data_IF_043686914615
#
_entry.id   IF_043686914615
#
_cell.length_a   1.000
_cell.length_b   1.000
_cell.length_c   1.000
_cell.angle_alpha   90.00
_cell.angle_beta   90.00
_cell.angle_gamma   90.00
#
_symmetry.space_group_name_H-M   'P 1'
#
loop_
_entity.id
_entity.type
_entity.pdbx_description
1 polymer ?
#
# COMPACT_ATOMS: atom_id res chain seq x y z
N UNK A 1 -7.58 -34.31 -65.92
CA UNK A 1 -6.46 -35.38 -65.86
C UNK A 1 -6.25 -34.41 -64.01
N UNK A 2 -6.49 -35.24 -63.05
CA UNK A 2 -6.84 -36.05 -62.36
C UNK A 2 -6.34 -35.23 -60.80
N UNK A 3 -7.03 -35.21 -60.06
CA UNK A 3 -6.97 -35.69 -58.55
C UNK A 3 -5.94 -36.03 -57.50
N UNK A 4 -6.00 -35.57 -56.35
CA UNK A 4 -5.91 -36.32 -55.20
C UNK A 4 -6.70 -35.28 -54.30
N UNK A 5 -7.32 -35.22 -54.01
CA UNK A 5 -7.63 -34.86 -52.09
C UNK A 5 -6.91 -35.33 -51.08
N UNK A 6 -6.25 -34.91 -50.10
CA UNK A 6 -5.86 -35.21 -48.78
C UNK A 6 -6.39 -34.36 -48.13
N UNK A 7 -7.23 -35.07 -46.62
CA UNK A 7 -7.55 -34.83 -45.66
C UNK A 7 -6.42 -34.62 -44.70
N UNK A 8 -6.31 -33.85 -43.83
CA UNK A 8 -5.67 -33.38 -42.94
C UNK A 8 -6.86 -33.20 -41.68
N UNK A 9 -6.56 -34.26 -40.78
CA UNK A 9 -7.28 -34.31 -39.49
C UNK A 9 -6.37 -32.94 -38.43
N UNK A 10 -7.36 -32.70 -37.77
CA UNK A 10 -6.95 -31.73 -36.74
C UNK A 10 -6.73 -32.71 -35.69
N UNK A 11 -5.24 -32.13 -34.83
CA UNK A 11 -5.07 -32.52 -33.41
C UNK A 11 -6.51 -31.77 -32.51
N UNK A 12 -7.04 -32.26 -31.99
CA UNK A 12 -7.32 -31.68 -30.01
C UNK A 12 -6.99 -31.54 -29.31
N UNK A 13 -6.05 -30.07 -28.89
CA UNK A 13 -5.49 -29.74 -28.21
C UNK A 13 -5.63 -30.20 -26.31
N UNK A 14 -5.80 -30.91 -25.65
CA UNK A 14 -5.90 -31.31 -24.22
C UNK A 14 -5.61 -30.30 -23.61
N UNK A 15 -5.81 -29.61 -22.55
CA UNK A 15 -4.73 -28.30 -21.96
C UNK A 15 -4.91 -29.46 -20.58
N UNK A 16 -3.85 -29.97 -20.27
CA UNK A 16 -3.31 -30.53 -19.31
C UNK A 16 -3.21 -29.21 -18.08
N UNK A 17 -3.65 -29.10 -17.26
CA UNK A 17 -3.80 -28.53 -15.79
C UNK A 17 -2.36 -29.14 -14.89
N UNK A 18 -1.13 -28.29 -15.20
CA UNK A 18 -0.51 -28.74 -14.04
C UNK A 18 -0.72 -28.36 -12.64
N UNK A 19 -0.87 -29.83 -11.69
CA UNK A 19 -1.44 -29.40 -10.83
C UNK A 19 0.05 -29.67 -9.79
N UNK A 20 0.43 -28.78 -9.13
CA UNK A 20 1.52 -28.73 -8.30
C UNK A 20 1.29 -29.34 -7.31
N UNK A 21 1.44 -30.55 -7.06
CA UNK A 21 2.01 -31.71 -6.10
C UNK A 21 2.87 -30.78 -4.75
N UNK A 22 1.91 -30.71 -3.51
CA UNK A 22 2.37 -30.26 -2.32
C UNK A 22 3.15 -31.66 -1.62
N UNK A 23 4.67 -31.36 -1.60
CA UNK A 23 5.17 -32.31 -0.78
C UNK A 23 4.95 -32.14 0.63
N UNK A 24 4.02 -32.80 1.02
CA UNK A 24 4.25 -32.72 2.63
C UNK A 24 6.01 -33.20 3.17
N UNK A 25 6.40 -32.63 4.10
CA UNK A 25 7.60 -33.55 5.00
C UNK A 25 6.74 -33.77 5.85
N UNK A 26 6.97 -34.95 6.19
CA UNK A 26 6.80 -35.67 7.60
C UNK A 26 7.74 -35.54 8.54
N UNK A 27 7.30 -34.51 9.79
CA UNK A 27 8.68 -34.11 10.63
C UNK A 27 8.61 -35.39 11.79
N UNK A 28 9.15 -36.27 12.48
CA UNK A 28 9.24 -37.07 13.54
C UNK A 28 8.98 -36.35 14.97
N UNK A 29 8.30 -36.62 15.90
CA UNK A 29 7.58 -35.88 17.04
C UNK A 29 8.94 -35.69 18.30
N UNK A 30 9.31 -35.03 18.61
CA UNK A 30 10.17 -34.91 20.01
C UNK A 30 9.25 -35.13 21.22
N UNK A 31 9.95 -34.90 22.41
CA UNK A 31 9.76 -35.00 23.35
C UNK A 31 8.49 -34.12 23.94
N UNK A 32 7.31 -34.66 24.33
CA UNK A 32 6.37 -33.76 25.50
C UNK A 32 6.33 -33.33 26.53
N UNK A 33 6.73 -31.95 26.75
CA UNK A 33 6.76 -30.77 27.70
C UNK A 33 5.47 -30.80 28.06
N UNK A 34 4.80 -31.21 29.42
CA UNK A 34 3.17 -30.83 29.62
C UNK A 34 3.09 -29.19 29.77
N UNK A 35 2.17 -28.94 28.89
CA UNK A 35 1.89 -27.73 29.53
C UNK A 35 1.01 -27.12 30.36
N UNK A 36 1.09 -26.53 31.13
CA UNK A 36 0.02 -25.98 32.28
C UNK A 36 -0.93 -25.34 31.44
N UNK A 37 -2.36 -25.70 31.83
CA UNK A 37 -3.76 -24.80 31.30
C UNK A 37 -3.62 -23.72 31.77
N UNK A 38 -3.49 -22.48 31.18
CA UNK A 38 -3.91 -21.21 31.32
C UNK A 38 -5.25 -21.08 31.19
N UNK A 39 -6.04 -21.31 31.93
CA UNK A 39 -7.80 -21.14 31.63
C UNK A 39 -8.14 -20.26 32.50
N UNK A 40 -8.70 -18.79 31.80
CA UNK A 40 -9.47 -18.49 33.07
C UNK A 40 -8.71 -16.57 32.46
N UNK A 41 -8.36 -16.11 31.58
CA UNK A 41 -8.65 -14.76 31.12
C UNK A 41 -9.68 -14.54 30.39
N UNK A 42 -10.43 -13.60 31.31
CA UNK A 42 -11.98 -13.18 30.73
C UNK A 42 -11.77 -13.08 28.98
N UNK A 43 -12.40 -13.44 27.89
CA UNK A 43 -11.87 -13.07 26.31
C UNK A 43 -13.02 -11.69 26.69
N UNK A 44 -11.86 -11.00 26.62
CA UNK A 44 -12.12 -9.32 26.39
C UNK A 44 -11.85 -9.10 24.87
N UNK A 45 -13.08 -8.51 24.12
CA UNK A 45 -13.30 -8.20 22.64
C UNK A 45 -12.03 -7.55 22.19
N UNK A 46 -11.91 -8.31 21.02
CA UNK A 46 -10.59 -7.43 20.53
C UNK A 46 -11.12 -6.04 20.14
N UNK A 47 -12.43 -5.90 19.32
CA UNK A 47 -12.74 -5.18 19.06
C UNK A 47 -13.31 -3.54 19.92
N UNK A 48 -13.72 -4.56 21.37
CA UNK A 48 -14.15 -3.51 22.13
C UNK A 48 -12.95 -2.45 23.22
N UNK A 49 -11.60 -3.47 23.34
CA UNK A 49 -10.68 -2.75 23.91
C UNK A 49 -9.91 -1.98 22.70
N UNK A 50 -10.06 -2.29 21.26
CA UNK A 50 -9.53 -0.98 20.33
C UNK A 50 -10.17 -0.16 20.37
N UNK A 51 -11.68 -0.07 20.32
CA UNK A 51 -12.85 1.23 21.00
C UNK A 51 -12.30 2.06 21.97
N UNK A 52 -11.84 0.93 22.85
CA UNK A 52 -11.86 2.07 24.19
C UNK A 52 -10.30 2.98 23.96
N UNK A 53 -9.77 2.23 23.54
CA UNK A 53 -7.88 2.80 22.87
C UNK A 53 -8.18 3.91 22.20
N UNK A 54 -9.15 3.92 20.98
CA UNK A 54 -9.08 4.79 20.08
C UNK A 54 -9.72 6.24 20.89
N UNK A 55 -10.34 6.30 21.78
CA UNK A 55 -10.90 7.59 22.72
C UNK A 55 -9.83 8.11 23.41
N UNK A 56 -8.96 6.64 24.41
CA UNK A 56 -8.40 7.53 25.25
C UNK A 56 -7.03 7.69 24.40
N UNK A 57 -6.72 7.78 23.28
CA UNK A 57 -5.67 8.19 22.59
C UNK A 57 -5.92 9.62 22.03
N UNK A 58 -7.33 9.93 21.63
CA UNK A 58 -7.51 11.09 21.30
C UNK A 58 -7.56 12.34 22.41
N UNK A 59 -6.80 12.01 23.73
CA UNK A 59 -7.05 12.97 24.65
C UNK A 59 -5.66 12.99 25.10
N UNK A 60 -4.69 11.81 24.90
CA UNK A 60 -3.16 12.00 25.24
C UNK A 60 -2.22 12.84 24.36
N UNK A 61 -2.50 13.94 24.03
CA UNK A 61 -1.57 15.35 23.69
C UNK A 61 -0.76 15.75 25.01
N UNK A 62 0.66 15.56 25.59
CA UNK A 62 1.11 16.70 26.04
C UNK A 62 0.69 17.93 25.60
N UNK A 63 1.03 18.56 27.05
CA UNK A 63 0.77 20.19 26.93
C UNK A 63 1.47 21.11 25.50
N UNK A 64 2.24 20.16 25.00
CA UNK A 64 3.18 20.83 23.44
C UNK A 64 2.45 20.29 22.91
N UNK A 65 1.05 19.23 22.33
CA UNK A 65 0.86 18.75 21.43
C UNK A 65 1.66 17.86 20.90
N UNK A 66 2.92 17.21 21.45
CA UNK A 66 3.54 16.01 21.14
C UNK A 66 2.77 14.43 21.67
N UNK A 67 2.84 13.84 20.41
CA UNK A 67 2.71 12.45 20.50
C UNK A 67 3.33 11.34 21.46
N UNK A 68 2.98 11.35 22.51
CA UNK A 68 3.49 10.29 23.39
C UNK A 68 3.23 8.86 22.99
N UNK A 69 4.04 8.30 22.00
CA UNK A 69 4.40 6.89 21.05
C UNK A 69 5.97 5.80 21.50
N UNK A 70 5.83 5.39 22.93
CA UNK A 70 6.82 4.62 23.33
C UNK A 70 5.75 3.33 22.72
N UNK A 71 6.83 2.57 22.06
CA UNK A 71 6.62 1.40 21.71
C UNK A 71 7.14 0.21 22.54
N UNK A 72 6.78 -0.51 22.63
CA UNK A 72 6.69 -2.24 23.03
C UNK A 72 5.33 -2.99 22.28
N UNK A 73 5.32 -3.69 21.46
CA UNK A 73 4.51 -5.13 21.40
C UNK A 73 5.11 -6.33 21.64
N UNK A 74 5.22 -6.95 22.42
CA UNK A 74 5.23 -7.90 22.59
C UNK A 74 3.82 -8.50 22.11
N UNK A 75 3.49 -8.20 21.09
CA UNK A 75 2.23 -9.00 20.60
C UNK A 75 2.16 -10.65 20.97
N UNK A 76 1.54 -11.50 21.86
CA UNK A 76 1.39 -12.63 21.76
C UNK A 76 1.64 -13.51 21.02
N UNK A 77 2.40 -14.20 20.44
CA UNK A 77 3.05 -14.87 19.42
C UNK A 77 1.90 -15.25 18.58
N UNK A 78 1.53 -14.22 17.59
CA UNK A 78 0.57 -14.14 15.96
C UNK A 78 1.56 -14.68 15.22
N UNK A 79 1.77 -15.80 14.73
CA UNK A 79 2.06 -16.84 13.69
C UNK A 79 1.70 -16.20 12.48
N UNK A 80 1.97 -15.89 11.76
CA UNK A 80 1.72 -15.76 10.00
C UNK A 80 0.89 -16.62 9.76
N UNK A 81 -0.82 -15.98 10.19
CA UNK A 81 -2.51 -17.16 10.03
C UNK A 81 -1.70 -18.07 8.39
N UNK A 82 -1.31 -17.49 7.23
CA UNK A 82 -0.84 -18.47 6.04
C UNK A 82 0.62 -17.49 5.17
N UNK A 83 0.98 -17.95 4.52
CA UNK A 83 2.19 -17.63 3.62
C UNK A 83 2.04 -18.38 2.23
N UNK A 84 1.45 -17.18 1.53
CA UNK A 84 1.24 -17.43 -0.22
C UNK A 84 2.71 -17.02 -0.60
N UNK A 85 2.95 -18.06 -1.71
CA UNK A 85 4.37 -17.55 -2.79
C UNK A 85 3.40 -17.52 -4.09
N UNK A 86 4.01 -16.39 -4.76
CA UNK A 86 3.75 -16.13 -6.36
C UNK A 86 5.11 -16.68 -7.22
N UNK A 87 5.81 -17.54 -7.08
CA UNK A 87 7.07 -17.82 -7.32
C UNK A 87 7.06 -17.39 -9.00
N UNK A 88 6.32 -17.83 -9.71
CA UNK A 88 6.05 -17.65 -10.93
C UNK A 88 6.07 -16.10 -12.06
N UNK A 89 4.86 -15.29 -11.15
CA UNK A 89 4.59 -14.07 -11.25
C UNK A 89 5.38 -13.16 -10.90
N UNK A 90 5.82 -13.31 -9.36
CA UNK A 90 6.36 -12.31 -8.42
C UNK A 90 5.22 -10.98 -8.13
N UNK A 91 5.71 -10.26 -6.58
CA UNK A 91 4.64 -9.48 -6.32
C UNK A 91 5.45 -8.15 -6.06
N UNK A 92 4.65 -7.22 -6.70
CA UNK A 92 5.09 -5.85 -6.23
C UNK A 92 4.32 -5.24 -5.60
N UNK A 93 3.36 -4.48 -6.05
CA UNK A 93 2.57 -3.57 -5.02
C UNK A 93 1.31 -4.63 -4.81
N UNK A 94 0.33 -4.20 -3.56
CA UNK A 94 -0.42 -5.06 -3.15
C UNK A 94 -1.21 -4.43 -2.59
N UNK A 95 -2.79 -4.73 -2.81
CA UNK A 95 -3.96 -4.01 -1.74
C UNK A 95 -4.56 -4.76 -1.78
N UNK A 96 -5.22 -4.37 -0.29
CA UNK A 96 -6.61 -5.18 -0.09
C UNK A 96 -7.61 -4.44 -0.85
N UNK A 97 -8.64 -5.50 -1.28
CA UNK A 97 -9.87 -4.88 -1.87
C UNK A 97 -11.19 -5.12 -0.64
N UNK A 98 -12.43 -4.34 -0.87
CA UNK A 98 -13.36 -4.44 0.31
C UNK A 98 -13.64 -5.83 0.70
N UNK A 99 -13.70 -6.86 -0.46
CA UNK A 99 -14.44 -8.32 0.36
C UNK A 99 -13.04 -8.99 1.17
N UNK A 100 -13.24 -9.06 2.04
CA UNK A 100 -12.30 -9.95 2.67
C UNK A 100 -12.00 -11.19 2.25
N UNK A 101 -10.33 -11.03 2.74
CA UNK A 101 -9.44 -11.74 2.11
C UNK A 101 -9.28 -11.69 0.97
N UNK A 102 -9.41 -10.76 -0.22
CA UNK A 102 -9.00 -10.57 -1.61
C UNK A 102 -8.35 -9.24 -1.15
N UNK A 103 -7.14 -9.59 -2.92
CA UNK A 103 -6.76 -8.80 -2.80
C UNK A 103 -5.86 -8.49 -4.47
N UNK A 104 -5.62 -7.25 -5.05
CA UNK A 104 -5.24 -7.04 -6.35
C UNK A 104 -3.79 -6.70 -6.12
N UNK A 105 -2.40 -7.52 -6.73
CA UNK A 105 -1.37 -7.26 -7.12
C UNK A 105 -0.71 -7.19 -8.18
N UNK A 106 0.58 -6.29 -8.38
CA UNK A 106 0.76 -5.83 -9.66
C UNK A 106 2.16 -7.10 -9.60
N UNK A 107 2.07 -7.91 -10.86
CA UNK A 107 3.63 -9.11 -11.10
C UNK A 107 4.33 -8.43 -11.41
N UNK A 108 5.47 -8.87 -11.50
CA UNK A 108 6.88 -8.17 -12.07
C UNK A 108 7.80 -8.95 -12.34
N UNK A 109 7.48 -10.53 -12.43
CA UNK A 109 8.95 -11.29 -13.25
C UNK A 109 8.38 -11.50 -14.89
N UNK A 110 7.27 -12.07 -15.30
CA UNK A 110 7.00 -12.55 -16.13
C UNK A 110 6.01 -11.75 -17.17
N UNK A 111 5.27 -10.87 -16.63
CA UNK A 111 4.24 -9.94 -17.12
C UNK A 111 4.04 -8.77 -16.14
N UNK A 112 3.59 -7.51 -16.85
CA UNK A 112 3.13 -6.76 -15.90
C UNK A 112 1.42 -6.32 -15.42
N UNK A 113 1.26 -7.71 -15.46
CA UNK A 113 -0.41 -7.77 -15.65
C UNK A 113 -0.50 -7.62 -13.87
N UNK A 114 -1.72 -6.81 -13.63
CA UNK A 114 -2.64 -6.97 -12.66
C UNK A 114 -3.42 -8.44 -12.08
N UNK A 115 -3.25 -8.85 -10.98
CA UNK A 115 -3.96 -9.72 -10.17
C UNK A 115 -4.90 -9.94 -9.53
N UNK A 116 -6.19 -9.96 -9.28
CA UNK A 116 -6.88 -10.46 -7.99
C UNK A 116 -6.88 -11.57 -7.61
N UNK A 117 -6.56 -11.79 -6.72
CA UNK A 117 -6.47 -13.45 -5.82
C UNK A 117 -7.19 -13.18 -4.47
N UNK A 118 -7.96 -14.32 -4.40
CA UNK A 118 -8.88 -14.71 -3.15
C UNK A 118 -7.15 -15.42 -2.25
N UNK A 119 -6.85 -15.10 -0.76
CA UNK A 119 -6.70 -15.51 0.28
C UNK A 119 -6.58 -16.40 0.85
N UNK A 120 -7.96 -16.65 0.58
CA UNK A 120 -9.08 -18.02 1.24
C UNK A 120 -8.21 -19.35 0.72
N UNK A 121 -8.44 -19.23 -0.77
CA UNK A 121 -8.30 -20.59 -1.04
C UNK A 121 -7.08 -20.36 -2.03
N UNK A 122 -6.50 -19.35 -2.32
CA UNK A 122 -5.35 -19.38 -3.45
C UNK A 122 -5.22 -19.02 -4.34
N UNK A 123 -6.85 -18.93 -5.10
CA UNK A 123 -7.21 -18.93 -6.22
C UNK A 123 -7.29 -17.75 -6.87
N UNK A 124 -6.90 -17.38 -8.48
CA UNK A 124 -6.75 -16.23 -8.75
C UNK A 124 -8.56 -15.95 -9.15
N UNK A 125 -8.98 -14.84 -8.93
CA UNK A 125 -10.50 -14.39 -9.72
C UNK A 125 -10.79 -13.54 -10.44
N UNK A 126 -9.33 -12.79 -11.11
CA UNK A 126 -9.49 -11.84 -12.62
C UNK A 126 -7.89 -12.02 -12.24
N UNK A 127 -7.68 -11.26 -13.92
CA UNK A 127 -6.43 -10.78 -14.40
C UNK A 127 -7.15 -9.87 -15.29
N UNK A 128 -6.61 -8.96 -14.88
CA UNK A 128 -6.48 -7.44 -15.78
C UNK A 128 -4.76 -6.94 -16.53
N UNK A 129 -5.65 -7.51 -17.43
CA UNK A 129 -3.97 -7.34 -18.98
C UNK A 129 -4.27 -5.71 -19.67
N UNK A 130 -3.01 -5.35 -19.66
CA UNK A 130 -2.74 -3.81 -20.48
C UNK A 130 -1.76 -3.13 -20.18
N UNK A 131 -1.31 -3.09 -19.09
CA UNK A 131 0.37 -2.70 -18.88
C UNK A 131 1.39 -2.98 -19.81
N UNK A 132 2.25 -2.34 -20.24
CA UNK A 132 3.16 -2.73 -21.19
C UNK A 132 4.49 -2.66 -20.61
N UNK A 133 4.85 -2.41 -19.29
CA UNK A 133 5.63 -1.82 -18.08
C UNK A 133 5.18 -2.16 -17.30
N UNK A 134 6.31 -2.02 -16.56
CA UNK A 134 5.89 -2.46 -14.59
C UNK A 134 4.85 -1.60 -14.19
N UNK A 135 4.32 -2.00 -13.47
CA UNK A 135 3.17 -0.95 -12.87
C UNK A 135 3.94 -0.81 -11.54
N UNK A 136 3.69 0.71 -11.03
CA UNK A 136 4.64 1.42 -9.92
C UNK A 136 3.74 2.50 -9.34
N UNK A 137 2.14 2.44 -9.30
CA UNK A 137 1.48 2.88 -8.30
C UNK A 137 0.01 1.81 -8.90
N UNK A 138 -0.18 1.74 -7.43
CA UNK A 138 -1.68 1.12 -7.28
C UNK A 138 -2.42 1.46 -6.16
N UNK A 139 -3.79 1.87 -6.45
CA UNK A 139 -4.51 2.66 -5.32
C UNK A 139 -6.14 1.88 -5.77
N UNK A 140 -6.72 1.16 -4.24
CA UNK A 140 -8.04 1.32 -4.26
C UNK A 140 -8.61 2.22 -4.12
N UNK A 141 -10.44 2.44 -4.69
CA UNK A 141 -11.24 3.60 -4.31
C UNK A 141 -11.89 3.29 -2.87
N UNK A 142 -12.12 4.22 -2.61
CA UNK A 142 -12.23 3.89 -0.87
C UNK A 142 -13.69 3.04 -0.36
N UNK A 143 -14.37 3.57 -1.41
CA UNK A 143 -15.96 3.55 -1.40
C UNK A 143 -16.41 2.48 -2.68
N UNK A 144 -16.03 2.21 -3.25
CA UNK A 144 -16.39 0.82 -3.98
C UNK A 144 -15.04 0.03 -4.76
N UNK A 145 -15.67 -1.23 -5.52
CA UNK A 145 -15.07 -2.15 -6.57
C UNK A 145 -13.86 -1.71 -7.65
N UNK A 146 -13.49 -0.25 -7.73
CA UNK A 146 -13.05 0.39 -8.36
C UNK A 146 -11.31 0.63 -8.61
N UNK A 147 -9.98 0.14 -8.67
CA UNK A 147 -8.84 0.89 -9.04
C UNK A 147 -8.49 1.63 -9.70
N UNK A 148 -7.67 2.09 -9.78
CA UNK A 148 -6.46 2.73 -10.67
C UNK A 148 -5.32 2.00 -10.27
N UNK A 149 -4.34 1.97 -11.35
CA UNK A 149 -2.83 1.39 -11.66
C UNK A 149 -2.28 2.70 -12.81
N UNK A 150 -1.11 2.85 -12.31
CA UNK A 150 -0.23 3.51 -13.06
C UNK A 150 1.31 2.70 -14.00
N UNK A 151 1.42 2.94 -14.58
CA UNK A 151 2.85 2.26 -14.68
C UNK A 151 4.35 3.17 -15.64
N UNK A 152 5.26 2.59 -15.89
CA UNK A 152 5.99 2.90 -16.07
C UNK A 152 5.73 2.97 -18.10
N UNK A 153 4.84 2.61 -18.47
CA UNK A 153 4.63 2.62 -20.09
C UNK A 153 3.55 3.68 -20.37
N UNK A 154 3.51 5.10 -18.86
CA UNK A 154 3.15 6.61 -19.07
C UNK A 154 1.38 6.39 -19.00
N UNK A 155 1.20 5.21 -18.78
CA UNK A 155 -0.60 5.36 -18.60
C UNK A 155 -0.78 5.23 -17.26
N UNK A 156 -1.98 5.73 -16.98
CA UNK A 156 -2.95 5.13 -15.68
C UNK A 156 -4.02 4.74 -16.35
N UNK A 157 -4.45 3.44 -15.71
CA UNK A 157 -6.16 2.81 -15.93
C UNK A 157 -6.77 2.89 -15.16
N UNK A 158 -8.19 3.16 -15.36
CA UNK A 158 -9.19 2.84 -14.44
C UNK A 158 -9.80 1.48 -14.72
N UNK A 159 -10.11 0.59 -13.89
CA UNK A 159 -10.19 -0.75 -13.58
C UNK A 159 -11.62 -1.08 -12.84
N UNK A 160 -12.69 -2.32 -13.13
CA UNK A 160 -13.84 -2.56 -12.16
C UNK A 160 -13.28 -3.64 -11.69
N UNK A 161 -13.06 -4.59 -10.34
CA UNK A 161 -12.91 -5.57 -10.17
C UNK A 161 -14.08 -6.52 -10.85
N UNK A 162 -15.12 -6.24 -11.54
CA UNK A 162 -16.45 -6.88 -11.79
C UNK A 162 -16.11 -7.66 -13.22
N UNK A 163 -14.99 -6.58 -14.16
CA UNK A 163 -15.11 -6.77 -15.21
C UNK A 163 -13.14 -6.78 -15.46
N UNK A 164 -12.82 -8.01 -16.58
CA UNK A 164 -11.68 -7.73 -16.93
C UNK A 164 -10.85 -6.59 -17.91
N UNK A 165 -12.22 -6.09 -18.79
CA UNK A 165 -11.94 -4.84 -19.21
C UNK A 165 -11.24 -3.67 -18.62
N UNK A 166 -10.40 -2.89 -18.79
CA UNK A 166 -10.16 -1.60 -18.76
C UNK A 166 -11.21 -0.42 -18.63
N UNK A 167 -11.52 0.50 -18.11
CA UNK A 167 -12.70 1.01 -17.85
C UNK A 167 -12.15 2.44 -18.27
N UNK A 168 -10.98 2.86 -18.06
CA UNK A 168 -10.49 4.31 -18.69
C UNK A 168 -8.90 4.38 -18.34
N UNK A 169 -8.47 4.63 -19.88
CA UNK A 169 -7.39 4.80 -19.97
C UNK A 169 -6.79 6.10 -20.49
N UNK A 170 -5.25 6.72 -19.36
CA UNK A 170 -4.55 7.57 -19.50
C UNK A 170 -3.52 7.82 -20.31
N UNK A 171 -3.18 8.57 -21.25
CA UNK A 171 -1.48 9.12 -21.16
C UNK A 171 -0.80 10.05 -20.85
N UNK A 172 -0.10 9.62 -20.32
CA UNK A 172 0.82 10.89 -19.67
C UNK A 172 2.12 10.69 -20.01
N UNK A 173 2.66 12.55 -19.57
CA UNK A 173 3.91 12.40 -20.01
C UNK A 173 5.25 11.79 -19.72
N UNK A 174 4.89 11.12 -18.51
CA UNK A 174 5.64 10.98 -17.87
C UNK A 174 5.47 9.75 -16.75
N UNK A 175 6.82 9.34 -15.56
CA UNK A 175 6.70 7.80 -14.65
C UNK A 175 5.14 8.84 -13.85
N UNK A 176 4.28 8.10 -13.39
CA UNK A 176 3.35 8.18 -12.62
C UNK A 176 3.44 7.74 -11.50
N UNK A 177 2.40 8.55 -10.33
CA UNK A 177 2.21 8.45 -9.44
C UNK A 177 0.49 8.76 -8.94
N UNK A 178 -0.17 7.66 -8.51
CA UNK A 178 -1.52 7.70 -8.77
C UNK A 178 -2.41 7.57 -7.35
N UNK A 179 -3.23 8.16 -6.26
CA UNK A 179 -3.96 8.04 -5.35
C UNK A 179 -5.65 8.79 -5.50
N UNK A 180 -6.18 7.76 -4.88
CA UNK A 180 -7.67 8.31 -5.13
C UNK A 180 -7.60 9.03 -4.02
N UNK A 181 -8.78 10.22 -3.31
CA UNK A 181 -8.96 10.59 -2.07
C UNK A 181 -9.48 10.24 -1.32
N UNK A 182 -10.35 10.45 -0.39
CA UNK A 182 -11.22 9.94 0.75
C UNK A 182 -11.83 9.45 0.51
N UNK A 183 -13.06 10.20 -0.20
CA UNK A 183 -14.58 10.06 -0.92
C UNK A 183 -14.30 9.40 -2.00
N UNK A 184 -13.47 9.06 -2.80
CA UNK A 184 -13.15 7.84 -3.70
C UNK A 184 -14.23 8.97 -5.56
N UNK A 185 -14.20 10.35 -5.11
CA UNK A 185 -14.73 11.03 -6.07
C UNK A 185 -13.67 11.71 -7.03
N UNK A 186 -12.67 12.07 -6.97
CA UNK A 186 -11.59 12.32 -7.46
C UNK A 186 -10.30 11.45 -7.51
N UNK A 187 -9.05 11.62 -8.59
CA UNK A 187 -7.55 10.63 -8.26
C UNK A 187 -7.00 12.03 -8.49
N UNK A 188 -5.85 12.00 -7.69
CA UNK A 188 -4.28 12.52 -7.86
C UNK A 188 -3.74 11.88 -8.61
N UNK A 189 -2.77 12.63 -9.89
CA UNK A 189 -1.78 11.90 -10.36
C UNK A 189 -0.41 12.88 -10.78
N UNK A 190 0.39 12.32 -9.91
CA UNK A 190 1.60 12.87 -9.80
C UNK A 190 2.31 12.58 -11.12
N UNK A 191 3.38 13.80 -11.95
CA UNK A 191 3.36 13.68 -13.45
C UNK A 191 4.83 13.78 -13.12
N UNK A 192 5.76 13.01 -14.02
CA UNK A 192 7.15 13.66 -14.06
C UNK A 192 8.01 14.41 -13.07
N UNK A 193 7.41 13.63 -11.61
CA UNK A 193 8.27 14.62 -10.60
C UNK A 193 7.98 15.86 -10.24
N UNK A 194 7.23 16.45 -11.45
CA UNK A 194 6.89 18.34 -11.41
C UNK A 194 5.36 18.32 -11.48
N UNK A 195 4.55 17.48 -11.96
CA UNK A 195 3.08 18.09 -11.21
C UNK A 195 2.42 17.20 -10.92
N UNK A 196 1.25 18.04 -10.16
CA UNK A 196 0.26 16.98 -9.57
C UNK A 196 -0.98 17.33 -10.36
N UNK A 197 -2.03 16.80 -10.90
CA UNK A 197 -2.98 16.97 -11.27
C UNK A 197 -4.52 15.91 -11.01
N UNK A 198 -5.30 16.80 -10.74
CA UNK A 198 -6.42 16.25 -9.84
C UNK A 198 -7.48 16.42 -11.27
N UNK A 199 -7.93 14.90 -11.16
CA UNK A 199 -8.73 14.43 -12.17
C UNK A 199 -10.63 13.98 -11.14
N UNK A 200 -11.82 14.35 -11.93
CA UNK A 200 -12.91 13.81 -11.84
C UNK A 200 -13.34 12.80 -12.07
N UNK A 201 -14.04 11.34 -11.47
CA UNK A 201 -13.43 9.93 -11.52
C UNK A 201 -14.48 9.96 -12.81
N UNK A 202 -15.78 10.77 -12.52
CA UNK A 202 -16.91 10.50 -13.94
C UNK A 202 -16.47 11.06 -15.31
N UNK A 203 -15.56 11.94 -15.17
CA UNK A 203 -15.01 12.75 -16.22
C UNK A 203 -13.30 12.89 -16.41
N UNK A 204 -13.18 12.12 -15.83
CA UNK A 204 -11.39 11.71 -16.12
C UNK A 204 -11.06 12.12 -18.01
N UNK A 205 -11.74 11.68 -18.69
CA UNK A 205 -11.76 11.51 -20.06
C UNK A 205 -11.43 13.24 -20.77
N UNK A 206 -12.20 14.37 -19.97
CA UNK A 206 -12.45 15.77 -20.12
C UNK A 206 -10.71 16.38 -20.04
N UNK A 207 -10.11 15.21 -19.20
CA UNK A 207 -8.63 16.09 -18.63
C UNK A 207 -9.04 16.27 -17.07
N UNK A 208 -7.76 16.88 -16.74
CA UNK A 208 -7.48 17.61 -15.60
C UNK A 208 -8.42 18.78 -14.93
N UNK A 209 -9.14 18.44 -13.97
CA UNK A 209 -9.89 19.77 -13.82
C UNK A 209 -8.90 20.84 -12.69
N UNK A 210 -7.96 20.60 -12.67
CA UNK A 210 -6.71 21.36 -11.36
C UNK A 210 -5.15 20.35 -11.50
N UNK A 211 -4.16 21.29 -12.13
CA UNK A 211 -2.51 21.29 -12.33
C UNK A 211 -2.07 22.34 -11.56
N UNK A 212 -1.14 21.33 -10.61
CA UNK A 212 -0.32 22.05 -9.70
C UNK A 212 1.12 22.28 -10.13
N UNK A 213 1.46 22.68 -10.81
CA UNK A 213 3.28 22.91 -10.78
C UNK A 213 3.66 22.82 -9.48
N UNK A 214 4.61 21.83 -9.58
CA UNK A 214 5.66 22.22 -8.18
C UNK A 214 7.42 22.45 -8.81
N UNK A 215 8.24 22.94 -7.83
CA UNK A 215 9.62 23.06 -8.16
C UNK A 215 10.37 21.71 -8.83
N UNK A 216 10.44 21.44 -9.35
CA UNK A 216 11.35 20.73 -9.94
C UNK A 216 12.44 20.35 -9.20
N UNK A 217 13.06 19.26 -8.66
CA UNK A 217 14.19 19.14 -8.84
C UNK A 217 14.33 17.30 -8.95
N UNK A 218 15.75 18.42 -9.70
CA UNK A 218 16.88 17.10 -10.83
C UNK A 218 16.92 15.89 -9.76
N UNK A 219 17.36 15.64 -8.79
CA UNK A 219 17.83 14.61 -7.58
C UNK A 219 17.10 14.06 -7.26
N UNK A 220 15.95 13.76 -7.09
CA UNK A 220 15.04 12.82 -6.40
C UNK A 220 13.78 12.73 -7.71
N UNK A 221 13.13 11.86 -7.43
CA UNK A 221 11.92 11.33 -7.76
C UNK A 221 10.44 10.67 -7.33
N UNK A 222 9.28 11.14 -7.48
CA UNK A 222 8.38 10.76 -6.64
C UNK A 222 8.19 9.62 -6.80
N UNK A 223 7.92 8.79 -5.58
CA UNK A 223 7.75 7.59 -5.54
C UNK A 223 6.25 7.01 -4.61
N UNK A 224 5.63 7.89 -4.27
CA UNK A 224 4.31 8.08 -3.98
C UNK A 224 3.72 9.21 -3.32
N UNK A 225 1.86 8.74 -3.59
CA UNK A 225 1.17 9.71 -3.60
C UNK A 225 0.16 9.36 -2.78
N UNK A 226 -0.48 10.18 -1.07
CA UNK A 226 -1.53 10.19 -0.41
C UNK A 226 -2.09 11.22 -0.37
N UNK A 227 -3.42 10.88 -0.50
CA UNK A 227 -4.47 11.97 0.66
C UNK A 227 -4.06 12.13 1.89
N UNK A 228 -4.52 12.84 2.41
CA UNK A 228 -4.74 13.13 3.84
C UNK A 228 -5.97 12.29 3.83
N UNK A 229 -6.65 11.79 5.72
CA UNK A 229 -8.24 11.35 5.49
C UNK A 229 -8.89 12.36 5.38
N UNK A 230 -9.49 13.43 5.56
CA UNK A 230 -9.80 14.82 5.56
C UNK A 230 -9.67 15.04 4.07
N UNK A 231 -9.25 14.70 3.35
CA UNK A 231 -8.77 15.05 2.03
C UNK A 231 -8.58 16.51 1.65
N UNK A 232 -8.04 17.15 2.40
CA UNK A 232 -7.40 18.84 2.59
C UNK A 232 -6.29 18.48 1.92
N UNK A 233 -4.96 17.28 2.20
CA UNK A 233 -3.76 17.55 2.35
C UNK A 233 -3.37 16.49 1.05
N UNK A 234 -2.55 16.86 0.31
CA UNK A 234 -1.66 15.39 -0.28
C UNK A 234 -0.09 15.46 -0.43
N UNK A 235 0.57 14.16 0.37
CA UNK A 235 1.72 13.51 0.68
C UNK A 235 2.34 13.56 -0.45
N UNK A 236 2.98 13.84 -1.11
CA UNK A 236 4.36 13.38 -2.03
C UNK A 236 5.47 12.73 -1.18
N UNK A 237 5.55 11.41 -1.67
CA UNK A 237 6.81 10.37 -1.17
C UNK A 237 8.05 10.86 -2.45
N UNK A 238 9.35 10.89 -1.91
CA UNK A 238 10.17 11.12 -2.96
C UNK A 238 11.33 9.59 -2.31
N UNK A 239 11.97 9.45 -3.38
CA UNK A 239 13.90 8.56 -3.17
C UNK A 239 14.64 10.08 -2.77
N UNK A 240 14.22 10.82 -2.27
CA UNK A 240 15.70 11.82 -1.73
C UNK A 240 15.22 11.49 -0.60
N UNK A 241 15.62 12.71 0.63
CA UNK A 241 15.92 12.36 2.54
C UNK A 241 14.84 13.39 2.41
N UNK A 242 13.43 13.93 1.92
CA UNK A 242 12.45 14.62 1.92
C UNK A 242 11.46 13.96 1.30
N UNK A 243 9.92 14.21 1.71
CA UNK A 243 8.33 14.18 1.34
C UNK A 243 8.25 16.02 1.69
N UNK A 244 7.51 15.66 0.53
CA UNK A 244 6.08 17.07 0.82
C UNK A 244 4.80 17.15 0.97
N UNK A 245 4.51 17.96 1.57
CA UNK A 245 3.43 18.26 1.93
C UNK A 245 2.24 19.28 1.09
N UNK A 246 1.53 18.82 0.59
CA UNK A 246 0.42 20.26 -0.17
C UNK A 246 -0.86 20.37 0.16
N UNK A 247 -0.81 21.68 0.02
CA UNK A 247 -2.85 21.67 -0.38
C UNK A 247 -3.55 21.16 -1.36
N UNK A 248 -4.56 20.65 -1.11
CA UNK A 248 -5.08 19.43 -1.66
C UNK A 248 -6.10 20.81 -3.04
N UNK A 249 -6.30 21.60 -2.36
CA UNK A 249 -6.96 22.88 -3.46
C UNK A 249 -6.12 23.40 -4.04
N UNK A 250 -5.44 24.39 -3.03
CA UNK A 250 -4.73 25.39 -3.89
C UNK A 250 -3.57 25.06 -4.51
N UNK A 251 -2.43 23.69 -4.32
CA UNK A 251 -1.39 23.35 -4.41
C UNK A 251 -0.50 23.78 -4.58
N UNK A 252 -0.67 24.73 -3.23
CA UNK A 252 1.01 25.37 -2.38
C UNK A 252 1.61 24.04 -1.46
N UNK A 253 3.06 24.33 -1.64
CA UNK A 253 3.58 23.99 -0.89
C UNK A 253 3.74 23.99 0.71
N UNK A 254 2.67 23.12 2.14
CA UNK A 254 2.83 23.66 3.31
C UNK A 254 3.75 23.82 3.96
N UNK A 255 4.79 22.04 3.50
CA UNK A 255 5.61 21.86 4.25
C UNK A 255 6.51 21.14 3.53
N UNK A 256 8.03 20.90 3.79
CA UNK A 256 8.57 20.25 3.50
C UNK A 256 9.84 19.62 4.46
N UNK A 257 9.38 18.15 4.58
CA UNK A 257 9.71 17.22 5.83
C UNK A 257 11.05 16.46 5.14
N UNK A 258 12.11 17.22 6.20
CA UNK A 258 13.31 16.04 5.77
C UNK A 258 14.01 15.86 7.39
N UNK A 259 15.29 15.59 6.87
CA UNK A 259 16.38 15.03 8.22
C UNK A 259 16.51 13.58 8.70
N UNK A 260 15.94 12.88 7.40
CA UNK A 260 16.00 11.35 7.70
C UNK A 260 16.86 11.30 6.67
N UNK A 261 17.55 9.94 6.86
CA UNK A 261 18.36 8.95 6.14
C UNK A 261 17.90 8.45 4.76
N UNK A 262 18.02 8.55 3.61
CA UNK A 262 17.97 7.74 2.38
C UNK A 262 19.19 7.72 1.45
N UNK A 263 20.17 7.73 1.86
CA UNK A 263 21.59 7.62 1.05
C UNK A 263 21.38 6.67 -0.53
N UNK A 264 20.49 5.73 -0.25
CA UNK A 264 20.38 4.68 -1.38
C UNK A 264 19.51 5.15 -1.95
N UNK A 265 18.78 5.97 -2.33
CA UNK A 265 17.26 6.31 -2.87
C UNK A 265 16.60 5.14 -2.92
N UNK A 266 15.86 4.54 -1.96
CA UNK A 266 14.93 3.46 -1.25
C UNK A 266 13.76 4.32 -1.49
N UNK A 267 13.06 3.52 -2.12
CA UNK A 267 11.57 3.82 -2.32
C UNK A 267 10.83 3.76 -0.90
N UNK A 268 10.83 4.56 0.16
CA UNK A 268 9.93 4.66 1.58
C UNK A 268 8.87 5.20 1.20
N UNK A 269 7.76 4.74 1.81
CA UNK A 269 6.60 4.63 2.01
C UNK A 269 6.10 5.76 3.03
N UNK A 270 5.59 6.68 3.04
CA UNK A 270 4.93 7.81 3.90
C UNK A 270 3.58 7.44 4.08
N UNK A 271 2.99 8.02 5.59
CA UNK A 271 1.97 7.72 5.74
C UNK A 271 1.26 8.84 6.95
N UNK A 272 0.01 9.33 6.52
CA UNK A 272 -0.98 10.67 7.61
C UNK A 272 -1.66 9.26 8.65
N UNK A 273 -1.37 9.65 9.99
CA UNK A 273 -2.29 9.11 11.26
C UNK A 273 -4.25 9.57 10.62
N UNK A 274 -4.53 8.92 11.22
CA UNK A 274 -5.77 8.37 10.86
C UNK A 274 -6.48 10.19 10.91
N UNK A 275 -6.12 10.48 12.32
CA UNK A 275 -7.16 12.06 12.08
C UNK A 275 -5.99 12.97 11.26
N UNK A 276 -5.33 12.59 10.40
CA UNK A 276 -4.37 13.84 9.70
C UNK A 276 -3.68 14.89 10.08
N UNK A 277 -3.47 14.70 11.14
CA UNK A 277 -2.19 15.86 12.09
C UNK A 277 -0.68 15.20 11.45
N UNK A 278 -0.75 13.73 11.99
CA UNK A 278 0.79 13.58 12.23
C UNK A 278 1.15 12.93 10.56
N UNK A 279 2.58 12.77 10.13
CA UNK A 279 3.18 12.54 9.21
C UNK A 279 4.50 11.62 9.36
N UNK A 280 4.29 10.75 8.57
CA UNK A 280 5.39 9.16 9.34
C UNK A 280 5.95 8.55 8.15
N UNK A 281 7.41 8.62 8.38
CA UNK A 281 8.11 8.06 7.43
C UNK A 281 8.96 7.08 7.66
N UNK A 282 9.26 6.05 6.86
CA UNK A 282 10.26 5.39 7.50
C UNK A 282 11.25 5.78 6.81
N UNK A 283 12.68 5.56 7.37
CA UNK A 283 14.09 5.63 7.27
C UNK A 283 15.35 4.75 6.54
N UNK A 284 16.30 5.08 5.82
CA UNK A 284 17.15 3.83 5.63
C UNK A 284 17.98 3.44 6.60
N UNK A 285 17.76 4.10 7.70
CA UNK A 285 18.29 3.34 9.34
C UNK A 285 17.35 2.66 9.93
N UNK A 286 16.26 2.55 10.00
CA UNK A 286 15.41 1.26 10.65
C UNK A 286 14.85 2.50 11.65
N UNK A 287 14.34 3.85 11.88
CA UNK A 287 13.63 4.53 12.56
C UNK A 287 12.75 5.22 11.71
N UNK A 288 11.53 5.25 12.36
CA UNK A 288 10.33 6.02 11.66
C UNK A 288 10.42 7.06 12.53
N UNK A 289 10.01 8.49 11.69
CA UNK A 289 10.23 10.12 11.65
C UNK A 289 8.89 10.32 12.01
N UNK A 290 8.46 11.50 12.47
CA UNK A 290 7.14 11.57 12.86
C UNK A 290 7.23 12.82 12.75
N UNK A 291 6.33 13.82 11.85
CA UNK A 291 5.89 15.32 12.04
C UNK A 291 4.59 15.78 11.94
N UNK A 292 4.49 16.77 12.93
CA UNK A 292 3.02 17.75 13.34
C UNK A 292 2.89 17.93 11.92
N UNK A 293 1.70 17.79 11.10
CA UNK A 293 1.16 18.28 9.57
C UNK A 293 1.13 19.79 9.29
N UNK A 294 0.60 20.56 10.58
CA UNK A 294 0.21 21.99 10.63
C UNK A 294 1.53 22.50 11.23
N UNK A 295 2.22 22.29 12.10
CA UNK A 295 3.37 23.00 12.82
C UNK A 295 4.31 23.22 11.67
N UNK A 296 4.86 22.06 11.20
CA UNK A 296 5.87 21.19 10.28
C UNK A 296 6.69 20.88 11.73
N UNK A 297 6.86 20.81 12.40
CA UNK A 297 7.84 20.33 13.97
C UNK A 297 8.05 19.06 13.67
N UNK A 298 8.52 18.42 13.83
CA UNK A 298 9.71 17.19 14.17
C UNK A 298 9.18 16.56 15.30
N UNK A 299 8.09 15.88 15.76
CA UNK A 299 7.87 15.11 17.32
C UNK A 299 7.57 14.32 17.88
N UNK A 300 8.94 13.18 16.57
CA UNK A 300 9.26 11.85 17.43
C UNK A 300 10.19 11.14 16.48
N UNK A 301 10.80 10.55 17.04
CA UNK A 301 11.80 9.59 16.10
C UNK A 301 11.43 8.39 16.81
N UNK A 302 10.72 7.34 15.89
CA UNK A 302 10.41 5.70 16.50
C UNK A 302 11.32 4.65 16.55
N UNK A 303 11.90 4.15 17.25
CA UNK A 303 12.54 2.96 17.06
C UNK A 303 11.83 1.60 17.41
N UNK A 304 11.45 0.76 16.04
CA UNK A 304 11.56 -0.65 16.43
C UNK A 304 12.14 -1.57 15.75
N UNK A 305 13.51 -0.88 15.93
CA UNK A 305 14.89 -2.38 15.98
C UNK A 305 14.38 -2.60 14.70
N UNK A 306 14.07 -2.14 13.75
CA UNK A 306 14.09 -2.78 12.43
C UNK A 306 15.64 -2.77 11.99
N UNK A 307 16.25 -3.62 11.34
CA UNK A 307 17.93 -4.42 10.92
C UNK A 307 17.95 -3.68 9.56
N UNK A 308 16.94 -3.04 8.80
CA UNK A 308 17.13 -2.37 7.30
C UNK A 308 16.07 -1.30 7.21
N UNK A 309 16.02 -0.56 5.84
CA UNK A 309 15.45 0.41 5.79
C UNK A 309 14.08 -0.35 5.44
N UNK A 310 12.91 0.63 6.23
CA UNK A 310 11.42 0.74 6.40
C UNK A 310 11.31 1.08 4.87
N UNK A 311 10.62 0.16 4.37
CA UNK A 311 9.97 0.79 3.05
C UNK A 311 8.33 0.64 3.32
N UNK A 312 8.05 0.12 3.80
CA UNK A 312 6.54 -0.05 3.69
C UNK A 312 6.22 0.91 5.06
N UNK A 313 5.14 1.85 5.21
CA UNK A 313 4.40 2.08 6.61
C UNK A 313 2.77 2.32 6.50
N UNK A 314 2.36 1.53 7.41
CA UNK A 314 0.65 1.44 6.73
C UNK A 314 0.10 1.89 8.26
N UNK A 315 -1.06 2.83 8.63
CA UNK A 315 -1.51 3.09 9.24
C UNK A 315 -3.01 2.37 9.20
N UNK A 316 -3.53 1.95 9.96
CA UNK A 316 -5.25 1.64 10.52
C UNK A 316 -6.18 2.32 10.25
N UNK A 317 -6.73 2.52 9.19
CA UNK A 317 -7.72 3.27 8.92
C UNK A 317 -8.82 3.58 10.34
N UNK A 318 -9.09 2.23 11.58
CA UNK A 318 -10.25 2.58 11.84
C UNK A 318 -9.35 2.58 13.53
N UNK A 319 -7.99 2.03 13.59
CA UNK A 319 -7.75 2.19 14.89
C UNK A 319 -6.22 2.74 14.91
N UNK A 320 -6.05 3.27 16.48
CA UNK A 320 -4.27 3.81 16.21
C UNK A 320 -3.41 2.97 16.20
N UNK A 321 -3.36 2.11 15.42
CA UNK A 321 -2.23 1.30 15.13
C UNK A 321 -1.89 1.09 14.22
N UNK A 322 -0.76 0.94 13.90
CA UNK A 322 0.30 0.95 12.23
C UNK A 322 1.49 -0.45 12.44
N UNK A 323 1.44 -0.79 11.20
CA UNK A 323 2.69 -1.53 10.79
C UNK A 323 3.92 -0.83 10.46
N UNK A 324 4.94 -1.26 10.20
CA UNK A 324 5.96 -0.70 9.81
C UNK A 324 7.03 -2.14 9.02
N UNK A 325 7.67 -2.30 7.88
CA UNK A 325 8.04 -3.19 7.76
C UNK A 325 9.07 -2.46 6.67
N UNK A 326 10.56 -3.63 6.89
CA UNK A 326 11.90 -4.14 6.16
C UNK A 326 11.70 -5.46 6.06
N UNK A 327 12.55 -6.12 5.84
CA UNK A 327 12.96 -7.65 6.02
C UNK A 327 11.93 -8.14 6.76
N UNK A 328 11.74 -7.55 8.10
CA UNK A 328 10.62 -8.15 9.13
C UNK A 328 9.87 -7.11 9.09
N UNK A 329 8.63 -7.48 10.34
CA UNK A 329 7.73 -6.07 9.97
C UNK A 329 7.27 -6.26 11.49
N UNK A 330 6.96 -5.29 12.50
CA UNK A 330 6.51 -4.48 13.28
C UNK A 330 5.29 -3.97 13.37
N UNK A 331 4.30 -4.47 14.51
CA UNK A 331 2.85 -3.43 14.84
C UNK A 331 3.17 -2.60 16.18
N UNK A 332 2.79 -1.18 15.87
CA UNK A 332 2.80 -0.29 16.95
C UNK A 332 1.20 -0.26 17.38
N UNK A 333 1.46 -0.57 18.88
CA UNK A 333 0.27 0.17 19.25
C UNK A 333 0.56 1.24 20.44
N UNK A 334 -0.18 2.29 20.46
CA UNK A 334 -0.09 3.49 21.55
C UNK A 334 0.18 2.68 23.22
N UNK A 335 1.10 3.23 23.61
CA UNK A 335 1.25 2.98 25.61
C UNK A 335 0.61 3.72 25.93
N UNK A 336 -0.24 2.72 27.05
CA UNK A 336 -1.61 3.89 27.90
C UNK A 336 -0.78 3.65 29.05
N UNK A 337 -0.36 5.23 29.54
CA UNK A 337 0.89 4.83 30.72
C UNK A 337 -0.53 4.42 31.81
N UNK A 338 -0.58 3.54 32.93
CA UNK A 338 -1.49 3.16 33.86
C UNK A 338 -1.04 4.13 35.01
#
# INVERSE_FOLDING_TARGET
MGSKRRRATSPSSSVSGDFDDGHHSVSTPGPSRKRRRLSNLPTVDPIAVCHELYNTIRDYKDEQGRLLCELFIRAPKRRPKRTLYSKKYGVDLIRYTHAANTVVYSSNKIDDTIRYLSLHDNKYIRYFPGHSKRVVALSMSPVDDTFISGSLDKTIRLWDLRSPNCQGLMHLQGKPVCSFDPEGLIFAAGVNSEMVKLYDLRSFDKGPFATFKMQYDRTCEWTGLKFSNDGKLILISTNGSFIRLIDAFKGVVMHTFGGYANSKAVTLEASFTPDSQFIMIGSEDGKIHVWNGESGIKVAVLDGKHTGPITCLQFNPKFMTFASACSNMAFWLPTIDD
#
